data_IF_000815113016
#
_entry.id   IF_000815113016
#
_cell.length_a   1.000
_cell.length_b   1.000
_cell.length_c   1.000
_cell.angle_alpha   90.00
_cell.angle_beta   90.00
_cell.angle_gamma   90.00
#
_symmetry.space_group_name_H-M   'P 1'
#
loop_
_entity.id
_entity.type
_entity.pdbx_description
1 polymer ?
#
# COMPACT_ATOMS: atom_id res chain seq x y z
N UNK A 1 2.60 21.25 -1.91
CA UNK A 1 3.32 20.15 -1.45
C UNK A 1 4.66 20.76 -0.90
N UNK A 2 5.35 21.59 -0.99
CA UNK A 2 6.38 21.53 -0.22
C UNK A 2 6.24 22.37 1.38
N UNK A 3 5.05 23.00 1.02
CA UNK A 3 5.08 23.24 2.93
C UNK A 3 4.42 21.94 3.73
N UNK A 4 3.61 21.01 3.23
CA UNK A 4 2.93 19.81 3.58
C UNK A 4 4.22 19.00 4.17
N UNK A 5 5.09 18.90 3.07
CA UNK A 5 5.98 17.96 3.19
C UNK A 5 7.21 18.45 3.97
N UNK A 6 7.40 19.55 4.69
CA UNK A 6 8.38 20.03 5.33
C UNK A 6 7.85 20.52 7.12
N UNK A 7 5.95 20.46 6.99
CA UNK A 7 5.98 20.40 8.28
C UNK A 7 5.60 22.10 8.75
N UNK A 8 5.69 23.34 7.12
CA UNK A 8 5.38 24.52 7.57
C UNK A 8 3.76 25.19 7.31
N UNK A 9 3.69 26.21 8.07
CA UNK A 9 2.30 26.64 7.90
C UNK A 9 1.89 27.01 6.48
N UNK A 10 0.62 26.75 6.24
CA UNK A 10 0.16 27.47 4.86
C UNK A 10 -1.28 27.71 5.39
N UNK A 11 -2.27 28.80 4.08
CA UNK A 11 -3.50 28.42 4.01
C UNK A 11 -4.21 28.16 2.65
N UNK A 12 -5.68 27.83 3.01
CA UNK A 12 -6.46 28.16 1.56
C UNK A 12 -7.46 28.64 1.75
N UNK A 13 -7.66 29.57 1.03
CA UNK A 13 -8.69 30.77 1.12
C UNK A 13 -9.32 30.40 1.20
N UNK A 14 -10.17 29.68 -0.39
CA UNK A 14 -11.13 28.56 -1.05
C UNK A 14 -10.96 27.71 -1.33
N UNK A 15 -11.19 26.79 -0.39
CA UNK A 15 -11.26 24.89 -0.71
C UNK A 15 -11.83 24.91 -2.00
N UNK A 16 -12.80 25.67 -2.29
CA UNK A 16 -13.46 24.89 -3.40
C UNK A 16 -13.16 25.34 -5.31
N UNK A 17 -11.72 26.62 -4.94
CA UNK A 17 -11.58 26.67 -6.38
C UNK A 17 -10.91 25.47 -6.59
N UNK A 18 -11.09 25.59 -7.97
CA UNK A 18 -10.76 24.11 -8.98
C UNK A 18 -9.27 24.85 -9.93
N UNK A 19 -8.56 24.00 -9.96
CA UNK A 19 -7.67 24.12 -10.56
C UNK A 19 -6.97 23.44 -11.95
N UNK A 20 -6.70 23.58 -13.30
CA UNK A 20 -6.49 22.76 -13.96
C UNK A 20 -4.93 23.10 -14.21
N UNK A 21 -3.98 21.69 -13.69
CA UNK A 21 -2.58 21.06 -13.50
C UNK A 21 -2.53 19.95 -14.69
N UNK A 22 -1.12 20.99 -14.96
CA UNK A 22 0.05 19.95 -15.85
C UNK A 22 1.54 19.22 -15.06
N UNK A 23 1.60 17.65 -15.45
CA UNK A 23 2.54 17.27 -14.65
C UNK A 23 4.00 17.88 -15.72
N UNK A 24 4.62 18.05 -14.93
CA UNK A 24 5.81 18.46 -16.05
C UNK A 24 6.42 17.18 -17.06
N UNK A 25 6.51 15.93 -16.77
CA UNK A 25 6.90 15.08 -17.16
C UNK A 25 5.69 14.79 -18.48
N UNK A 26 4.75 15.13 -18.05
CA UNK A 26 3.58 15.16 -19.55
C UNK A 26 3.84 16.64 -20.68
N UNK A 27 4.55 17.44 -20.02
CA UNK A 27 4.74 18.82 -20.62
C UNK A 27 6.20 18.31 -21.55
N UNK A 28 6.84 17.98 -20.95
CA UNK A 28 8.32 17.74 -21.73
C UNK A 28 7.44 16.13 -23.14
N UNK A 29 7.20 15.62 -22.64
CA UNK A 29 6.17 15.04 -23.92
C UNK A 29 6.02 15.42 -24.72
N UNK A 30 4.73 16.38 -24.43
CA UNK A 30 4.49 17.57 -25.33
C UNK A 30 5.51 18.80 -26.42
N UNK A 31 6.51 18.45 -25.33
CA UNK A 31 7.66 19.16 -26.11
C UNK A 31 8.39 18.55 -27.19
N UNK A 32 8.02 17.05 -26.83
CA UNK A 32 9.46 16.30 -28.00
C UNK A 32 7.73 15.75 -28.65
N UNK A 33 6.84 16.11 -28.59
CA UNK A 33 6.04 15.52 -29.85
C UNK A 33 5.89 16.67 -30.86
N UNK A 34 5.90 17.91 -30.23
CA UNK A 34 6.65 18.75 -30.95
C UNK A 34 7.77 19.23 -31.88
N UNK A 35 8.78 18.73 -31.60
CA UNK A 35 9.75 18.20 -32.63
C UNK A 35 9.59 17.52 -33.47
N UNK A 36 8.79 16.54 -32.82
CA UNK A 36 8.71 15.19 -34.27
C UNK A 36 7.35 16.03 -34.80
N UNK A 37 6.83 16.40 -35.26
CA UNK A 37 5.83 17.52 -35.33
C UNK A 37 4.39 16.56 -35.39
N UNK A 38 4.27 15.65 -33.98
CA UNK A 38 2.94 15.14 -33.59
C UNK A 38 2.38 15.89 -32.59
N UNK A 39 2.57 17.28 -33.03
CA UNK A 39 1.57 18.13 -31.37
C UNK A 39 0.47 18.29 -31.65
N UNK A 40 -0.20 18.51 -30.29
CA UNK A 40 -1.73 18.76 -30.16
C UNK A 40 -1.93 19.83 -30.38
N UNK A 41 -2.90 20.12 -30.83
CA UNK A 41 -3.58 21.62 -31.22
C UNK A 41 -4.85 22.20 -30.55
N UNK A 42 -4.91 23.12 -30.36
CA UNK A 42 -6.16 23.98 -29.24
C UNK A 42 -6.64 25.40 -29.36
N UNK A 43 -7.51 25.43 -29.30
CA UNK A 43 -8.48 27.20 -29.32
C UNK A 43 -8.67 27.36 -27.74
N UNK A 44 -8.24 28.85 -27.35
CA UNK A 44 -8.51 29.23 -26.05
C UNK A 44 -9.20 30.34 -26.73
N UNK A 45 -10.27 30.86 -25.89
CA UNK A 45 -11.48 31.58 -25.86
C UNK A 45 -11.05 32.66 -24.78
N UNK A 46 -10.00 32.56 -23.98
CA UNK A 46 -10.03 33.38 -22.65
C UNK A 46 -10.69 32.82 -21.12
N UNK A 47 -11.66 31.51 -21.31
CA UNK A 47 -11.66 30.97 -20.52
C UNK A 47 -11.61 29.24 -20.52
N UNK A 48 -11.67 28.75 -21.45
CA UNK A 48 -11.59 27.51 -21.75
C UNK A 48 -10.70 27.09 -22.77
N UNK A 49 -9.61 26.24 -22.73
CA UNK A 49 -8.76 25.05 -23.51
C UNK A 49 -9.47 24.56 -24.40
N UNK A 50 -9.95 24.10 -25.96
CA UNK A 50 -10.62 23.01 -26.43
C UNK A 50 -9.78 22.74 -27.78
N UNK A 51 -9.36 21.58 -27.96
CA UNK A 51 -8.73 20.93 -28.59
C UNK A 51 -9.34 20.74 -29.95
N UNK A 52 -8.69 21.89 -30.79
CA UNK A 52 -9.15 21.51 -32.20
C UNK A 52 -7.75 21.52 -33.20
N UNK A 53 -7.87 20.56 -34.32
CA UNK A 53 -6.55 20.35 -35.26
C UNK A 53 -6.28 21.81 -36.04
N UNK A 54 -7.24 22.35 -36.26
CA UNK A 54 -6.78 23.60 -36.93
C UNK A 54 -6.20 24.88 -35.56
N UNK A 55 -6.28 24.55 -34.25
CA UNK A 55 -6.61 25.61 -33.13
C UNK A 55 -5.05 25.78 -33.69
N UNK A 56 -5.14 27.87 -33.08
CA UNK A 56 -3.94 28.43 -33.13
C UNK A 56 -2.62 28.18 -32.19
N UNK A 57 -3.39 27.35 -31.07
CA UNK A 57 -1.90 27.12 -29.77
C UNK A 57 -1.77 25.75 -30.11
N UNK A 58 -0.68 25.28 -29.54
CA UNK A 58 0.21 24.05 -29.55
C UNK A 58 -0.32 24.00 -28.15
N UNK A 59 -0.73 22.30 -27.79
CA UNK A 59 -1.44 22.53 -26.16
C UNK A 59 -1.00 20.79 -26.09
N UNK A 60 -0.46 20.75 -24.52
CA UNK A 60 -0.50 19.36 -23.77
C UNK A 60 -1.72 18.81 -23.44
N UNK A 61 -2.38 17.84 -24.18
CA UNK A 61 -3.97 17.66 -24.00
C UNK A 61 -3.89 16.68 -22.33
N UNK A 62 -2.88 16.57 -21.83
CA UNK A 62 -3.23 15.56 -20.30
C UNK A 62 -3.06 16.25 -19.23
N UNK A 63 -4.25 16.97 -19.21
CA UNK A 63 -4.36 17.75 -18.05
C UNK A 63 -5.33 17.02 -16.65
N UNK A 64 -4.99 17.84 -15.81
CA UNK A 64 -6.05 17.65 -14.39
C UNK A 64 -6.37 18.32 -14.04
N UNK A 65 -8.16 17.88 -13.42
CA UNK A 65 -9.02 19.28 -12.77
C UNK A 65 -8.60 18.40 -11.78
N UNK A 66 -9.00 19.71 -10.51
CA UNK A 66 -8.63 19.38 -8.66
C UNK A 66 -9.46 20.72 -7.83
N UNK A 67 -9.74 20.48 -6.95
CA UNK A 67 -9.94 21.85 -6.03
C UNK A 67 -8.71 22.17 -5.09
N UNK A 68 -8.44 23.03 -4.95
CA UNK A 68 -7.41 23.38 -3.60
C UNK A 68 -7.76 22.45 -2.47
N UNK A 69 -9.17 22.29 -2.10
CA UNK A 69 -9.76 21.15 -1.28
C UNK A 69 -8.94 19.61 -1.49
N UNK A 70 -9.17 19.01 -2.74
CA UNK A 70 -8.82 17.95 -3.06
C UNK A 70 -7.17 17.95 -2.94
N UNK A 71 -6.88 18.80 -2.84
CA UNK A 71 -4.74 18.94 -3.42
C UNK A 71 -4.64 18.69 -2.06
N UNK A 72 -5.34 19.21 -1.28
CA UNK A 72 -4.36 19.74 0.46
C UNK A 72 -5.75 17.96 1.04
N UNK A 73 -6.35 17.42 1.00
CA UNK A 73 -6.47 16.64 1.54
C UNK A 73 -5.95 15.05 0.88
N UNK A 74 -5.57 15.11 -0.45
CA UNK A 74 -4.48 14.24 -0.91
C UNK A 74 -3.48 14.22 0.07
N UNK A 75 -2.47 15.63 -0.17
CA UNK A 75 -1.13 15.69 0.77
C UNK A 75 -1.11 15.63 2.25
N UNK A 76 -2.04 15.47 3.04
CA UNK A 76 -2.75 14.93 4.16
C UNK A 76 -2.55 13.79 4.35
N UNK A 77 -3.58 13.02 3.59
CA UNK A 77 -3.35 11.64 3.02
C UNK A 77 -1.97 10.94 3.06
N UNK A 78 -0.53 11.47 2.01
CA UNK A 78 0.47 11.45 2.03
C UNK A 78 1.45 11.81 3.01
N UNK A 79 1.12 12.51 3.98
CA UNK A 79 1.78 13.00 4.62
C UNK A 79 1.62 11.81 6.27
N UNK A 80 0.42 11.64 6.36
CA UNK A 80 -0.29 10.20 7.34
C UNK A 80 0.20 8.98 6.96
N UNK A 81 0.58 8.79 5.74
CA UNK A 81 1.13 7.23 5.44
C UNK A 81 2.30 6.58 6.12
N UNK A 82 3.45 7.16 6.68
CA UNK A 82 4.27 6.55 7.54
C UNK A 82 3.99 6.24 8.82
N UNK A 83 2.76 6.72 9.56
CA UNK A 83 2.04 6.50 10.54
C UNK A 83 0.75 5.47 10.43
N UNK A 84 -0.45 5.59 9.41
CA UNK A 84 -1.29 5.34 8.96
C UNK A 84 -1.02 3.88 8.48
N UNK A 85 0.17 3.45 7.82
CA UNK A 85 0.94 2.33 7.16
C UNK A 85 -0.35 2.34 5.57
N UNK A 86 -1.11 3.05 5.39
CA UNK A 86 -2.25 3.02 4.59
C UNK A 86 -1.93 3.43 3.15
N UNK A 87 -1.39 2.70 1.98
CA UNK A 87 -0.99 3.39 0.75
C UNK A 87 -1.68 4.11 -0.18
N UNK A 88 -1.25 5.44 -0.30
CA UNK A 88 -2.45 5.99 -1.31
C UNK A 88 -2.65 5.46 -2.86
N UNK A 89 -4.05 5.49 -2.97
CA UNK A 89 -4.62 5.33 -4.68
C UNK A 89 -4.46 5.79 -5.28
N UNK A 90 -3.14 5.60 -6.00
CA UNK A 90 -2.34 6.33 -7.20
C UNK A 90 -2.61 5.04 -8.44
N UNK A 91 -3.68 4.99 -9.00
CA UNK A 91 -3.63 4.57 -10.19
C UNK A 91 -2.90 5.07 -11.31
N UNK A 92 -2.19 4.61 -12.54
CA UNK A 92 -1.45 4.92 -13.69
C UNK A 92 -2.41 6.26 -13.72
N UNK A 93 -1.64 7.12 -14.47
CA UNK A 93 -2.08 8.23 -15.10
C UNK A 93 -2.73 9.16 -14.12
N UNK A 94 -3.11 8.76 -13.21
CA UNK A 94 -3.75 9.56 -11.59
C UNK A 94 -3.46 10.65 -11.50
N UNK A 95 -3.75 12.10 -11.58
CA UNK A 95 -3.56 12.96 -10.23
C UNK A 95 -2.62 12.37 -9.16
N UNK A 96 -3.18 11.70 -8.54
CA UNK A 96 -2.86 11.41 -7.25
C UNK A 96 -1.82 10.66 -7.60
N UNK A 97 -1.48 9.70 -8.43
CA UNK A 97 0.13 9.15 -8.60
C UNK A 97 0.77 10.09 -9.08
N UNK A 98 0.56 11.18 -9.87
CA UNK A 98 1.70 12.14 -10.05
C UNK A 98 1.85 13.50 -9.16
N UNK A 99 0.41 13.76 -8.34
CA UNK A 99 1.00 14.61 -7.07
C UNK A 99 1.74 13.78 -6.24
N UNK A 100 1.33 12.60 -5.80
CA UNK A 100 2.41 11.41 -4.90
C UNK A 100 4.14 11.81 -5.33
N UNK A 101 4.08 11.30 -6.41
CA UNK A 101 5.40 11.43 -6.76
C UNK A 101 6.12 12.72 -6.77
N UNK A 102 5.48 14.36 -6.81
CA UNK A 102 5.88 15.25 -6.99
C UNK A 102 6.09 15.90 -5.48
N UNK A 103 4.87 15.07 -4.19
CA UNK A 103 5.30 15.14 -3.20
C UNK A 103 6.67 14.49 -2.46
N UNK A 104 6.93 13.34 -2.89
CA UNK A 104 8.01 12.93 -2.30
C UNK A 104 9.38 13.48 -2.61
N UNK A 105 9.27 14.17 -3.92
CA UNK A 105 10.72 15.21 -4.08
C UNK A 105 10.94 15.96 -3.62
N UNK A 106 9.75 16.44 -2.35
CA UNK A 106 10.00 17.94 -1.52
C UNK A 106 10.33 17.07 -0.21
N UNK A 107 10.06 15.98 0.55
CA UNK A 107 10.74 15.04 1.67
C UNK A 107 11.70 15.48 1.83
N UNK A 108 12.38 16.43 3.10
CA UNK A 108 13.26 16.67 3.52
C UNK A 108 14.39 15.20 3.85
N UNK A 109 15.42 14.95 3.43
CA UNK A 109 15.96 13.66 3.52
C UNK A 109 16.24 13.00 5.06
N UNK A 110 16.05 13.48 6.28
CA UNK A 110 15.55 12.93 7.11
C UNK A 110 14.05 12.41 7.58
N UNK A 111 13.13 12.17 6.83
CA UNK A 111 12.01 11.96 6.33
C UNK A 111 12.03 10.58 5.56
N UNK A 112 13.25 10.51 4.57
CA UNK A 112 13.12 8.94 3.59
C UNK A 112 13.05 8.16 4.44
N UNK A 113 13.66 7.29 5.36
CA UNK A 113 13.51 6.58 6.68
C UNK A 113 12.34 7.02 8.05
N UNK A 114 10.97 5.81 8.16
CA UNK A 114 10.07 6.25 9.47
C UNK A 114 10.67 4.69 9.89
N UNK A 115 10.65 4.84 11.06
CA UNK A 115 10.52 3.26 12.04
C UNK A 115 9.06 2.72 11.79
N UNK A 116 9.16 1.67 11.80
CA UNK A 116 8.00 0.57 12.00
C UNK A 116 7.86 0.18 13.46
N UNK A 117 6.14 -0.13 13.56
CA UNK A 117 5.84 -0.36 15.28
C UNK A 117 5.99 -2.08 14.65
N UNK A 118 7.17 -2.51 15.99
CA UNK A 118 7.41 -3.46 15.95
C UNK A 118 6.43 -4.55 17.34
N UNK A 119 5.53 -5.27 17.41
CA UNK A 119 5.18 -6.14 18.51
C UNK A 119 6.13 -6.98 18.85
N UNK A 120 6.77 -7.22 19.83
CA UNK A 120 7.40 -8.25 20.15
C UNK A 120 7.11 -8.94 21.49
N UNK A 121 7.40 -10.13 21.25
CA UNK A 121 7.36 -10.74 22.78
C UNK A 121 8.13 -12.05 22.96
N UNK A 122 8.24 -12.88 24.01
CA UNK A 122 9.42 -13.84 24.16
C UNK A 122 8.84 -15.00 23.14
N UNK A 123 8.04 -14.94 21.63
CA UNK A 123 7.76 -15.55 20.64
C UNK A 123 8.50 -15.13 20.06
N UNK A 124 9.05 -13.83 19.72
CA UNK A 124 9.16 -13.12 18.00
C UNK A 124 8.54 -11.76 18.12
N UNK A 125 8.32 -11.44 17.11
CA UNK A 125 7.56 -10.30 16.45
C UNK A 125 6.56 -10.43 15.43
N UNK A 126 5.93 -9.50 15.63
CA UNK A 126 4.90 -9.08 14.23
C UNK A 126 4.41 -7.94 13.56
N UNK A 127 5.01 -7.28 12.77
CA UNK A 127 5.26 -6.03 12.27
C UNK A 127 4.19 -5.64 11.06
N UNK A 128 3.37 -4.92 11.22
CA UNK A 128 2.25 -4.26 10.08
C UNK A 128 3.22 -3.42 8.96
N UNK A 129 3.38 -3.62 8.10
CA UNK A 129 4.11 -3.47 6.58
C UNK A 129 3.10 -2.05 6.20
N UNK A 130 2.15 -2.72 5.13
CA UNK A 130 1.39 -2.12 4.65
C UNK A 130 -0.19 -2.15 4.56
N UNK A 131 -0.89 -1.28 4.47
CA UNK A 131 -2.08 -1.09 4.67
C UNK A 131 -2.69 -0.76 3.31
N UNK A 132 -4.03 -1.57 2.73
CA UNK A 132 -4.41 -1.01 1.72
C UNK A 132 -6.09 -0.68 1.60
N UNK A 133 -6.80 -0.06 1.16
CA UNK A 133 -8.43 0.18 0.88
C UNK A 133 -8.72 -1.51 0.35
N UNK A 134 -8.23 -1.76 -0.72
CA UNK A 134 -8.81 -3.38 -1.34
C UNK A 134 -8.18 -4.15 -1.07
N UNK A 135 -6.99 -4.46 -0.81
CA UNK A 135 -6.91 -5.72 -0.34
C UNK A 135 -6.05 -6.33 1.09
N UNK A 136 -6.57 -4.97 2.07
CA UNK A 136 -5.91 -5.66 3.51
C UNK A 136 -4.67 -5.23 4.10
N UNK A 137 -3.85 -5.99 4.77
CA UNK A 137 -2.96 -5.73 5.08
C UNK A 137 -1.76 -6.94 4.55
N UNK A 138 -0.74 -6.07 4.88
CA UNK A 138 0.83 -7.07 4.66
C UNK A 138 1.57 -7.02 5.81
N UNK A 139 1.83 -8.06 6.39
CA UNK A 139 2.67 -8.43 7.79
C UNK A 139 3.79 -9.07 7.87
N UNK A 140 4.77 -8.68 8.72
CA UNK A 140 5.49 -9.39 8.78
C UNK A 140 5.74 -10.44 10.30
N UNK A 141 5.73 -11.39 10.15
CA UNK A 141 5.94 -12.29 11.31
C UNK A 141 7.42 -12.95 11.45
N UNK A 142 7.75 -12.67 12.49
CA UNK A 142 9.45 -13.43 13.29
C UNK A 142 9.17 -14.55 14.41
N UNK A 143 8.92 -15.75 14.19
CA UNK A 143 9.11 -16.77 15.06
C UNK A 143 10.38 -17.34 15.09
N UNK A 144 10.54 -16.96 17.09
CA UNK A 144 12.18 -17.64 17.44
C UNK A 144 12.42 -19.23 17.46
N UNK A 145 13.08 -20.23 17.57
CA UNK A 145 13.26 -21.32 17.53
C UNK A 145 12.45 -22.16 18.46
N UNK A 146 11.84 -23.02 17.69
CA UNK A 146 10.59 -24.03 18.01
C UNK A 146 9.43 -23.76 18.38
N UNK A 147 9.31 -22.01 18.15
CA UNK A 147 7.76 -21.37 18.74
C UNK A 147 6.58 -21.53 17.28
N UNK A 148 5.40 -21.94 18.09
CA UNK A 148 4.00 -21.58 17.34
C UNK A 148 3.57 -20.89 17.47
N UNK A 149 3.01 -20.46 16.46
CA UNK A 149 1.91 -18.72 16.77
C UNK A 149 0.54 -19.42 15.94
N UNK A 150 0.04 -18.66 15.82
CA UNK A 150 -1.65 -19.04 15.44
C UNK A 150 -2.60 -19.64 16.62
N UNK A 151 -2.92 -20.70 16.11
CA UNK A 151 -3.91 -21.97 16.83
C UNK A 151 -5.04 -20.98 17.18
N UNK A 152 -5.96 -20.25 15.92
CA UNK A 152 -6.99 -19.63 15.82
C UNK A 152 -7.66 -20.16 14.11
N UNK A 153 -9.01 -19.96 14.17
CA UNK A 153 -9.81 -19.78 12.40
C UNK A 153 -10.30 -18.70 12.47
N UNK A 154 -10.42 -18.22 10.92
CA UNK A 154 -11.47 -16.92 10.85
C UNK A 154 -12.72 -17.24 10.32
N UNK A 155 -13.81 -16.61 10.16
CA UNK A 155 -15.20 -16.77 9.15
C UNK A 155 -15.44 -16.63 8.34
N UNK A 156 -14.67 -15.31 7.75
CA UNK A 156 -14.67 -14.58 6.42
C UNK A 156 -13.47 -14.05 6.12
N UNK A 157 -12.52 -13.70 7.02
CA UNK A 157 -11.13 -13.57 6.85
C UNK A 157 -10.06 -14.30 6.59
N UNK A 158 -9.01 -14.12 5.65
CA UNK A 158 -8.14 -15.39 4.92
C UNK A 158 -7.12 -14.96 4.74
N UNK A 159 -6.01 -15.34 5.06
CA UNK A 159 -4.74 -14.95 4.80
C UNK A 159 -4.01 -15.71 4.14
N UNK A 160 -2.49 -14.90 3.58
CA UNK A 160 -1.57 -16.02 3.01
C UNK A 160 -0.35 -16.49 4.16
N UNK A 161 0.50 -17.34 3.94
CA UNK A 161 1.69 -17.06 4.91
C UNK A 161 2.68 -17.80 3.88
N UNK A 162 4.10 -16.70 3.41
CA UNK A 162 5.36 -17.03 2.53
C UNK A 162 5.59 -17.04 3.77
N UNK A 163 6.78 -18.44 3.71
CA UNK A 163 7.82 -18.14 4.75
C UNK A 163 8.95 -18.02 3.51
N UNK A 164 9.95 -17.03 3.72
CA UNK A 164 11.02 -16.25 3.43
C UNK A 164 12.46 -16.39 4.06
N UNK A 165 12.15 -17.20 5.22
CA UNK A 165 13.90 -17.83 5.74
C UNK A 165 13.54 -18.32 6.87
N UNK A 166 14.26 -19.53 7.27
CA UNK A 166 14.06 -20.55 8.10
C UNK A 166 13.24 -21.51 7.71
N UNK A 167 12.82 -22.90 8.39
CA UNK A 167 12.69 -23.82 8.09
C UNK A 167 11.24 -24.29 8.90
N UNK A 168 10.07 -24.65 8.57
CA UNK A 168 8.51 -23.86 9.15
C UNK A 168 7.78 -25.05 8.88
N UNK A 169 6.59 -25.40 9.74
CA UNK A 169 5.48 -26.64 9.62
C UNK A 169 4.59 -25.21 9.53
N UNK A 170 3.50 -25.40 8.31
CA UNK A 170 2.44 -25.13 8.66
C UNK A 170 1.49 -25.93 9.09
N UNK A 171 0.08 -26.26 9.55
CA UNK A 171 -0.99 -26.87 10.02
C UNK A 171 -2.45 -26.50 9.92
N UNK A 172 -3.32 -27.15 9.46
CA UNK A 172 -4.45 -26.46 8.96
C UNK A 172 -5.57 -27.85 9.60
N UNK A 173 -6.68 -27.55 10.04
CA UNK A 173 -7.54 -28.27 10.58
C UNK A 173 -8.84 -27.89 10.22
N UNK A 174 -9.65 -28.63 9.61
CA UNK A 174 -11.50 -28.12 9.07
C UNK A 174 -11.61 -28.16 10.47
N UNK A 175 -12.95 -26.92 10.78
CA UNK A 175 -13.52 -26.88 12.72
C UNK A 175 -14.10 -27.86 12.58
N UNK A 176 -15.06 -28.24 11.40
CA UNK A 176 -16.58 -29.21 11.07
C UNK A 176 -16.07 -30.25 11.16
N UNK A 177 -15.32 -30.71 9.68
CA UNK A 177 -14.93 -32.00 9.66
C UNK A 177 -14.25 -32.55 10.51
N UNK A 178 -12.91 -31.99 11.35
CA UNK A 178 -11.37 -32.34 12.19
C UNK A 178 -10.78 -32.92 10.60
N UNK A 179 -10.99 -32.90 9.51
CA UNK A 179 -10.07 -33.08 8.82
C UNK A 179 -8.62 -32.30 8.20
N UNK A 180 -6.93 -32.46 8.58
CA UNK A 180 -6.23 -32.42 8.73
C UNK A 180 -5.35 -32.01 7.66
N UNK A 181 -4.50 -31.16 7.56
CA UNK A 181 -3.55 -30.74 6.44
C UNK A 181 -2.05 -30.29 6.85
N UNK A 182 -1.52 -30.43 6.62
CA UNK A 182 0.47 -30.51 6.81
C UNK A 182 1.55 -29.86 5.93
N UNK A 183 1.27 -28.30 5.82
CA UNK A 183 2.74 -28.24 4.97
C UNK A 183 4.07 -27.96 5.55
N UNK A 184 5.16 -28.64 4.95
CA UNK A 184 6.29 -28.26 5.39
C UNK A 184 7.09 -26.90 4.47
N UNK A 185 7.74 -25.96 5.35
CA UNK A 185 7.93 -24.51 4.38
C UNK A 185 9.12 -23.98 4.81
N UNK A 186 9.68 -23.52 3.78
CA UNK A 186 11.39 -22.86 3.97
C UNK A 186 11.30 -21.67 2.94
N UNK A 187 12.12 -20.63 3.27
CA UNK A 187 12.84 -19.53 2.97
C UNK A 187 13.70 -20.52 1.44
N UNK A 188 13.67 -21.62 1.24
CA UNK A 188 14.98 -22.11 -0.21
C UNK A 188 14.13 -22.18 -1.09
N UNK A 189 12.29 -22.39 -0.65
CA UNK A 189 11.25 -22.72 -1.86
C UNK A 189 10.61 -22.26 -1.54
N UNK A 190 10.46 -20.96 -1.98
CA UNK A 190 9.18 -19.78 -1.56
C UNK A 190 7.66 -20.13 -1.84
N UNK A 191 6.85 -20.82 -1.07
CA UNK A 191 5.60 -20.83 -1.63
C UNK A 191 4.39 -20.40 -0.48
N UNK A 192 3.58 -19.84 -1.39
CA UNK A 192 2.07 -19.35 -0.45
C UNK A 192 1.19 -20.02 -0.45
N UNK A 193 0.73 -20.56 0.80
CA UNK A 193 -0.30 -21.28 1.90
C UNK A 193 -1.51 -20.21 2.00
N UNK A 194 -2.14 -20.65 1.51
CA UNK A 194 -3.67 -20.28 2.19
C UNK A 194 -3.88 -20.90 3.47
N UNK A 195 -4.69 -19.80 4.32
CA UNK A 195 -5.49 -19.86 5.42
C UNK A 195 -6.73 -19.49 5.56
N UNK A 196 -7.29 -20.38 5.31
CA UNK A 196 -8.93 -20.47 4.98
C UNK A 196 -9.79 -20.27 5.91
N UNK A 197 -10.75 -19.82 5.69
CA UNK A 197 -11.86 -19.37 6.30
C UNK A 197 -12.40 -20.70 6.61
N UNK A 198 -12.54 -20.98 8.04
CA UNK A 198 -13.41 -22.02 8.60
C UNK A 198 -11.96 -23.77 9.06
N UNK A 199 -11.04 -22.84 8.84
CA UNK A 199 -9.81 -23.30 9.14
C UNK A 199 -9.16 -23.47 10.57
N UNK A 200 -9.19 -23.98 11.54
CA UNK A 200 -7.93 -23.36 12.51
C UNK A 200 -6.72 -23.97 11.90
N UNK A 201 -5.95 -22.75 12.04
CA UNK A 201 -4.30 -22.89 11.59
C UNK A 201 -2.88 -22.54 12.95
N UNK A 202 -1.65 -23.17 12.46
CA UNK A 202 -0.72 -22.30 12.97
C UNK A 202 0.53 -22.80 12.15
N UNK A 203 1.62 -22.35 12.50
CA UNK A 203 2.89 -21.86 12.21
C UNK A 203 4.11 -22.29 13.22
N UNK A 204 4.88 -23.13 12.74
CA UNK A 204 5.55 -23.99 13.93
C UNK A 204 6.93 -23.55 12.80
N UNK A 205 8.13 -22.84 13.68
CA UNK A 205 9.32 -23.06 13.87
C UNK A 205 10.42 -23.88 14.18
N UNK A 206 10.48 -24.86 13.12
CA UNK A 206 11.11 -26.34 13.38
C UNK A 206 12.44 -26.21 13.31
N UNK A 207 12.88 -24.88 13.25
CA UNK A 207 14.63 -25.23 13.55
C UNK A 207 14.88 -24.85 15.38
N UNK A 208 16.04 -25.27 15.60
CA UNK A 208 16.20 -25.08 16.97
C UNK A 208 17.41 -24.06 17.24
N UNK A 209 17.71 -23.31 16.32
CA UNK A 209 18.71 -21.90 16.02
C UNK A 209 18.56 -21.07 15.24
N UNK A 210 17.47 -21.06 14.45
CA UNK A 210 17.41 -19.52 13.61
C UNK A 210 15.60 -19.35 13.80
N UNK A 211 15.87 -18.07 13.68
CA UNK A 211 14.33 -17.75 12.87
C UNK A 211 13.70 -17.46 12.22
N UNK A 212 12.63 -17.96 11.99
CA UNK A 212 11.41 -18.35 11.06
C UNK A 212 10.95 -16.84 10.97
N UNK A 213 11.11 -16.54 9.39
CA UNK A 213 10.62 -15.26 9.12
C UNK A 213 9.11 -15.30 8.08
N UNK A 214 8.53 -14.96 7.62
CA UNK A 214 6.91 -15.09 7.54
C UNK A 214 6.31 -13.85 6.98
N UNK A 215 6.16 -13.60 6.06
CA UNK A 215 5.18 -12.45 5.36
C UNK A 215 3.87 -13.27 4.92
N UNK A 216 3.17 -12.23 5.52
CA UNK A 216 1.73 -12.28 6.00
C UNK A 216 0.66 -11.21 5.06
N UNK A 217 -0.10 -11.88 4.09
CA UNK A 217 -1.19 -11.23 3.73
C UNK A 217 -2.14 -11.09 4.18
N UNK A 218 -3.45 -10.14 4.27
CA UNK A 218 -4.84 -10.53 5.19
C UNK A 218 -5.48 -9.57 4.39
N UNK A 219 -6.98 -10.35 3.83
CA UNK A 219 -8.11 -9.30 2.80
C UNK A 219 -8.47 -8.25 3.43
N UNK A 220 -8.16 -8.12 4.89
CA UNK A 220 -8.90 -7.08 5.86
C UNK A 220 -7.83 -6.60 6.68
N UNK A 221 -7.34 -5.16 7.67
CA UNK A 221 -6.96 -4.60 8.02
C UNK A 221 -7.38 -4.98 9.24
N UNK A 222 -6.62 -5.74 10.32
CA UNK A 222 -6.93 -5.78 12.09
C UNK A 222 -7.77 -4.83 12.41
N UNK A 223 -9.25 -5.17 13.02
CA UNK A 223 -9.68 -4.64 13.83
C UNK A 223 -9.86 -5.48 14.83
N UNK A 224 -9.35 -4.29 16.38
CA UNK A 224 -9.61 -4.74 17.60
C UNK A 224 -10.53 -4.84 18.50
N UNK A 225 -11.67 -4.47 17.45
CA UNK A 225 -12.96 -4.32 18.28
C UNK A 225 -13.94 -4.98 17.60
N UNK A 226 -13.83 -5.36 15.71
CA UNK A 226 -14.56 -7.05 15.28
C UNK A 226 -13.36 -7.71 14.89
N UNK A 227 -12.86 -8.26 15.84
CA UNK A 227 -11.45 -8.98 15.48
C UNK A 227 -11.89 -10.80 14.91
N UNK A 228 -12.03 -11.07 13.60
CA UNK A 228 -12.81 -11.74 13.06
C UNK A 228 -11.18 -13.36 13.31
N UNK A 229 -11.46 -13.37 14.75
CA UNK A 229 -10.25 -14.31 14.75
C UNK A 229 -10.68 -14.92 16.33
N UNK A 230 -10.54 -16.66 16.23
CA UNK A 230 -11.59 -17.30 17.01
C UNK A 230 -10.60 -18.30 18.08
N UNK A 231 -9.94 -18.24 18.74
CA UNK A 231 -9.02 -19.11 19.52
C UNK A 231 -9.27 -21.02 19.04
N UNK A 232 -9.03 -21.67 18.43
CA UNK A 232 -8.70 -23.17 18.48
C UNK A 232 -7.69 -23.69 18.33
N UNK A 233 -6.74 -24.20 18.92
CA UNK A 233 -6.08 -25.47 18.55
C UNK A 233 -5.92 -26.28 16.86
N UNK A 234 -5.07 -26.37 16.26
CA UNK A 234 -5.11 -27.32 15.24
C UNK A 234 -4.98 -29.11 16.15
#
# INVERSE_FOLDING_TARGET
CWAVANDEEFTVNDRSTELEVLYIDDLVEGMFDLLEGKEQHCEFDGVETVLDENGRYCCVPVTHKATLGEIVDLLEEFKSQPISLMMPKCPDGSFAKKLFSLYLTYLPTDKFKYAMKMNCDDRGSFTELVHTVDCGQVSINISKPGITKGQHWHNSKWEQFIVVHGHGLIQERNINTGETVEFEVSGDKIEAIYMIPGWTHNIINLSETEDLVTVMTCNEIFDAGHPDTFFEPV
#
